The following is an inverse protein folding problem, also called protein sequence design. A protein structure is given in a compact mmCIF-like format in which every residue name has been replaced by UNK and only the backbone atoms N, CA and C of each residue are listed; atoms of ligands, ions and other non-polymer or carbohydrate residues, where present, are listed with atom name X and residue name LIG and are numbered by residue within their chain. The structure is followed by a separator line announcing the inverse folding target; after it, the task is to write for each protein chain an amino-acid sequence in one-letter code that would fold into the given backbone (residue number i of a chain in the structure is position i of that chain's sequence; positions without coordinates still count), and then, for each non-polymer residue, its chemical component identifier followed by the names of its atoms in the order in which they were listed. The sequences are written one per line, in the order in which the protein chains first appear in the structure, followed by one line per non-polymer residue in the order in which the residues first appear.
data_IF_584850506125
#
_entry.id   IF_584850506125
#
_cell.length_a   1.000
_cell.length_b   1.000
_cell.length_c   1.000
_cell.angle_alpha   90.00
_cell.angle_beta   90.00
_cell.angle_gamma   90.00
#
_symmetry.space_group_name_H-M   'P 1'
#
loop_
_entity.id
_entity.type
_entity.pdbx_description
1 polymer ?
#
# COMPACT_ATOMS: atom_id res chain seq x y z
N UNK A 1 -12.03 14.98 6.29
CA UNK A 1 -11.35 14.34 5.97
C UNK A 1 -11.80 12.62 6.31
N UNK A 2 -12.26 11.96 5.44
CA UNK A 2 -12.74 10.85 5.72
C UNK A 2 -12.13 9.85 5.33
N UNK A 3 -11.35 8.86 6.39
CA UNK A 3 -11.10 7.34 6.09
C UNK A 3 -12.36 6.39 6.24
N UNK A 4 -12.03 6.04 5.09
CA UNK A 4 -12.54 4.30 4.48
C UNK A 4 -11.55 3.33 5.29
N UNK A 5 -12.62 2.12 6.02
CA UNK A 5 -11.75 1.19 6.55
C UNK A 5 -12.33 0.05 5.65
N UNK A 6 -11.01 -0.25 4.59
CA UNK A 6 -11.42 -1.45 3.57
C UNK A 6 -10.80 -2.68 4.20
N UNK A 7 -9.82 -2.89 4.62
CA UNK A 7 -9.32 -4.20 4.97
C UNK A 7 -9.37 -5.44 3.92
N UNK A 8 -8.92 -4.93 2.60
CA UNK A 8 -9.26 -6.08 1.31
C UNK A 8 -7.61 -6.64 0.24
N UNK A 9 -7.37 -7.37 0.45
CA UNK A 9 -6.16 -8.32 -0.58
C UNK A 9 -6.47 -6.60 -1.75
N UNK A 10 -5.22 -6.55 -2.73
CA UNK A 10 -5.57 -5.99 -3.80
C UNK A 10 -4.71 -6.41 -4.77
N UNK A 11 -4.53 -6.54 -5.99
CA UNK A 11 -3.90 -6.72 -6.95
C UNK A 11 -2.41 -5.74 -7.23
N UNK A 12 -1.68 -5.96 -7.16
CA UNK A 12 -0.25 -4.93 -7.26
C UNK A 12 -0.13 -5.78 -9.12
N UNK A 13 -0.41 -4.09 -9.99
CA UNK A 13 -0.07 -4.26 -11.11
C UNK A 13 1.07 -3.76 -11.55
N UNK A 14 1.91 -2.76 -10.78
CA UNK A 14 3.49 -2.44 -11.46
C UNK A 14 3.77 -2.17 -10.05
N UNK A 15 5.36 -2.99 -10.14
CA UNK A 15 6.59 -2.76 -8.68
C UNK A 15 6.88 -1.19 -9.03
N UNK A 16 6.97 -0.37 -7.83
CA UNK A 16 8.26 0.64 -8.21
C UNK A 16 9.45 0.36 -6.95
N UNK A 17 10.53 1.23 -7.12
CA UNK A 17 12.01 0.51 -6.39
C UNK A 17 12.71 1.61 -5.85
N UNK A 18 12.90 1.93 -4.72
CA UNK A 18 13.43 2.71 -3.95
C UNK A 18 14.59 2.38 -3.93
N UNK A 19 16.07 3.74 -3.82
CA UNK A 19 17.24 4.09 -3.63
C UNK A 19 18.04 2.56 -3.34
N UNK A 20 17.37 1.54 -2.48
CA UNK A 20 17.61 0.99 -1.15
C UNK A 20 17.66 -0.78 -2.24
N UNK A 21 16.85 -0.28 -3.41
CA UNK A 21 16.26 -1.58 -3.76
C UNK A 21 15.04 -2.30 -3.05
N UNK A 22 14.21 -1.57 -2.52
CA UNK A 22 13.19 -2.28 -1.71
C UNK A 22 12.01 -1.67 -2.63
N UNK A 23 11.26 -2.62 -2.82
CA UNK A 23 10.08 -2.77 -3.79
C UNK A 23 8.72 -2.06 -2.93
N UNK A 24 7.96 -1.24 -4.26
CA UNK A 24 6.59 -0.58 -3.15
C UNK A 24 5.56 -1.04 -4.80
N UNK A 25 4.72 -1.32 -4.17
CA UNK A 25 3.52 -1.13 -5.07
C UNK A 25 3.12 0.14 -5.83
N UNK A 26 3.51 0.36 -6.91
CA UNK A 26 3.63 1.35 -8.04
C UNK A 26 2.21 1.83 -8.47
N UNK A 27 1.23 0.57 -8.70
CA UNK A 27 -0.06 0.73 -9.54
C UNK A 27 -0.82 -0.66 -9.01
N UNK A 28 -2.09 -0.38 -8.40
CA UNK A 28 -2.80 -1.33 -7.68
C UNK A 28 -4.17 -0.89 -8.46
N UNK A 29 -4.92 -2.27 -8.51
CA UNK A 29 -6.04 -2.41 -9.13
C UNK A 29 -7.12 -2.85 -8.05
N UNK A 30 -7.81 -2.30 -7.08
CA UNK A 30 -8.53 -2.55 -6.89
C UNK A 30 -10.36 -2.34 -7.15
N UNK A 31 -11.40 -2.99 -7.06
CA UNK A 31 -12.81 -2.97 -6.63
C UNK A 31 -13.18 -2.66 -8.70
N UNK A 32 -12.26 -2.97 -9.81
CA UNK A 32 -12.28 -2.69 -10.54
C UNK A 32 -11.75 -1.48 -11.35
N UNK A 33 -11.40 -0.65 -10.07
CA UNK A 33 -10.33 0.52 -10.65
C UNK A 33 -8.49 0.34 -10.28
N UNK A 34 -8.21 1.24 -11.18
CA UNK A 34 -6.68 1.19 -11.10
C UNK A 34 -6.59 2.54 -10.31
N UNK A 35 -5.34 2.50 -9.47
CA UNK A 35 -4.72 3.15 -9.09
C UNK A 35 -2.91 3.62 -9.57
N UNK A 36 -2.53 4.56 -9.64
CA UNK A 36 -1.49 4.62 -9.78
C UNK A 36 -0.81 5.88 -8.67
N UNK A 37 0.28 5.30 -8.24
CA UNK A 37 1.21 6.28 -7.18
C UNK A 37 1.98 6.81 -7.43
N UNK A 38 1.85 8.20 -7.27
CA UNK A 38 2.78 9.09 -7.62
C UNK A 38 4.20 8.81 -6.86
N UNK A 39 4.08 8.21 -5.54
CA UNK A 39 5.77 8.25 -4.97
C UNK A 39 5.99 6.90 -4.74
N UNK A 40 7.12 6.46 -3.41
CA UNK A 40 7.17 5.71 -2.73
C UNK A 40 6.29 5.96 -1.10
N UNK A 41 5.63 6.92 -1.45
CA UNK A 41 5.22 7.70 0.10
C UNK A 41 6.12 7.07 1.24
N UNK A 42 5.81 7.00 2.70
CA UNK A 42 5.83 7.02 3.87
C UNK A 42 5.40 5.32 4.06
N UNK A 43 6.37 5.06 5.02
CA UNK A 43 6.84 3.26 4.96
C UNK A 43 6.75 3.34 6.89
N UNK A 44 5.90 2.05 7.27
CA UNK A 44 6.04 1.92 9.01
C UNK A 44 6.34 0.49 9.23
N UNK A 45 7.06 0.17 9.61
CA UNK A 45 7.59 -1.21 9.98
C UNK A 45 6.62 -1.79 11.54
N UNK A 46 5.98 -2.56 11.58
CA UNK A 46 5.49 -2.96 12.84
C UNK A 46 5.28 -3.92 12.77
N UNK A 47 6.03 -4.37 14.64
CA UNK A 47 6.13 -5.95 14.70
C UNK A 47 4.93 -6.30 15.92
N UNK A 48 4.17 -7.85 15.51
CA UNK A 48 3.70 -8.23 16.36
C UNK A 48 4.11 -9.50 16.62
N UNK A 49 4.29 -10.21 18.29
CA UNK A 49 4.15 -11.64 18.11
C UNK A 49 5.24 -11.99 17.39
N UNK A 50 6.43 -11.68 17.10
CA UNK A 50 7.58 -12.37 15.97
C UNK A 50 7.38 -12.31 14.46
N UNK A 51 6.13 -11.59 14.29
CA UNK A 51 5.58 -11.23 12.79
C UNK A 51 5.97 -9.68 12.82
N UNK A 52 6.55 -9.33 11.14
CA UNK A 52 6.88 -8.05 11.02
C UNK A 52 5.83 -7.87 9.66
N UNK A 53 5.31 -6.34 9.70
CA UNK A 53 4.62 -5.81 8.71
C UNK A 53 5.08 -4.92 8.42
N UNK A 54 4.97 -4.21 6.64
CA UNK A 54 5.33 -2.76 6.24
C UNK A 54 3.93 -2.34 6.49
N UNK A 55 4.04 -0.86 6.88
CA UNK A 55 2.22 -0.48 6.03
C UNK A 55 2.96 0.92 5.03
N UNK A 56 1.85 0.95 4.23
CA UNK A 56 2.87 1.72 3.24
C UNK A 56 1.47 2.89 3.55
N UNK A 57 2.16 4.62 3.38
CA UNK A 57 1.32 5.34 2.90
C UNK A 57 1.39 5.90 1.74
N UNK A 58 0.49 5.79 0.82
CA UNK A 58 0.74 6.25 -0.71
C UNK A 58 -0.22 7.32 -1.24
N UNK A 59 -0.19 7.95 -2.19
CA UNK A 59 -0.92 8.76 -2.90
C UNK A 59 -0.78 8.69 -4.42
N UNK A 60 -2.19 8.69 -4.73
CA UNK A 60 -2.53 9.09 -6.00
C UNK A 60 -2.58 10.61 -6.56
N UNK A 61 -1.88 11.40 -5.46
CA UNK A 61 -2.69 12.62 -5.55
C UNK A 61 -3.95 12.96 -5.40
N UNK A 62 -5.19 12.63 -5.37
CA UNK A 62 -6.21 12.89 -4.74
C UNK A 62 -6.45 11.90 -3.85
N UNK A 63 -6.35 11.14 -3.34
CA UNK A 63 -6.62 10.16 -1.94
C UNK A 63 -5.30 9.99 -1.87
N UNK A 64 -5.21 9.33 -0.40
CA UNK A 64 -3.59 8.87 0.57
C UNK A 64 -4.84 7.13 0.84
N UNK A 65 -4.04 6.38 0.40
CA UNK A 65 -4.30 4.94 0.75
C UNK A 65 -3.31 3.84 1.66
N UNK A 66 -3.39 3.40 2.58
CA UNK A 66 -2.66 2.58 2.99
C UNK A 66 -2.70 0.99 2.89
N UNK A 67 -1.59 0.63 2.42
CA UNK A 67 -1.20 -1.01 1.95
C UNK A 67 -0.46 -1.55 3.97
N UNK A 68 -0.92 -2.36 3.68
CA UNK A 68 0.29 -3.54 4.16
C UNK A 68 0.81 -5.24 3.88
N UNK A 69 1.71 -4.88 3.97
CA UNK A 69 2.54 -5.85 2.97
C UNK A 69 2.94 -6.63 4.35
N UNK A 70 2.23 -8.38 3.73
CA UNK A 70 2.92 -9.40 4.71
C UNK A 70 4.33 -9.81 4.47
N UNK A 71 5.22 -10.56 5.13
CA UNK A 71 6.44 -10.61 4.73
C UNK A 71 6.73 -12.21 3.97
N UNK A 72 5.40 -12.60 3.36
CA UNK A 72 4.83 -13.74 2.92
C UNK A 72 4.34 -13.60 1.43
N UNK A 73 4.67 -13.99 0.28
CA UNK A 73 3.92 -14.20 -0.86
C UNK A 73 4.09 -12.56 -1.50
N UNK A 74 4.56 -11.36 -0.88
CA UNK A 74 4.32 -10.45 -1.46
C UNK A 74 2.61 -10.07 -1.79
N UNK A 75 1.65 -10.52 -1.17
CA UNK A 75 0.48 -10.31 -0.97
C UNK A 75 0.57 -8.72 0.22
N UNK A 76 -0.24 -7.89 -0.38
CA UNK A 76 -0.90 -6.70 -0.33
C UNK A 76 -1.82 -6.59 0.21
N UNK A 77 -2.49 -5.46 1.36
CA UNK A 77 -3.82 -5.52 2.17
C UNK A 77 -4.17 -4.05 1.52
N UNK A 78 -5.48 -3.63 1.16
CA UNK A 78 -5.38 -2.24 1.30
C UNK A 78 -5.78 -1.95 2.35
N UNK A 79 -5.61 -1.30 3.66
CA UNK A 79 -6.24 -0.87 4.65
C UNK A 79 -7.31 -0.22 4.87
N UNK A 80 -6.90 0.95 4.22
CA UNK A 80 -7.91 2.68 4.23
C UNK A 80 -7.69 3.16 3.38
N UNK A 81 -8.43 4.07 2.89
CA UNK A 81 -8.08 5.10 1.89
C UNK A 81 -9.10 6.41 2.37
N UNK A 82 -8.45 7.22 2.54
CA UNK A 82 -8.77 8.87 2.54
C UNK A 82 -8.90 9.84 1.67
N UNK A 83 -9.69 10.67 1.54
CA UNK A 83 -9.51 12.18 0.41
C UNK A 83 -8.18 12.82 0.50
N UNK A 84 -7.70 13.29 0.15
CA UNK A 84 -6.55 14.31 0.32
C UNK A 84 -7.19 16.17 0.42
#
# INVERSE_FOLDING_TARGET
MRNISINKPVHVTALGFKKNLSAYPRQIEFDGHTYDFVDAGLSCLVKRGGLASQILTLTDGHSQFRLRSDNRGGLWTLLSMSAA
#
